data_IF_994296079356
#
_entry.id   IF_994296079356
#
_cell.length_a   1.000
_cell.length_b   1.000
_cell.length_c   1.000
_cell.angle_alpha   90.00
_cell.angle_beta   90.00
_cell.angle_gamma   90.00
#
_symmetry.space_group_name_H-M   'P 1'
#
loop_
_entity.id
_entity.type
_entity.pdbx_description
1 polymer ?
#
# COMPACT_ATOMS: atom_id res chain seq x y z
N UNK A 1 -6.02 20.17 -6.00
CA UNK A 1 -4.75 19.30 -6.70
C UNK A 1 -4.18 19.15 -5.59
N UNK A 2 -3.67 19.95 -4.37
CA UNK A 2 -2.54 19.61 -4.24
C UNK A 2 -2.99 18.04 -3.05
N UNK A 3 -4.11 18.26 -2.46
CA UNK A 3 -4.10 16.77 -1.56
C UNK A 3 -4.44 15.63 -2.55
N UNK A 4 -4.83 15.44 -3.69
CA UNK A 4 -4.23 14.29 -4.67
C UNK A 4 -2.31 14.07 -4.73
N UNK A 5 -1.76 14.86 -4.93
CA UNK A 5 -0.14 14.92 -5.29
C UNK A 5 0.09 14.45 -3.83
N UNK A 6 -0.52 14.92 -2.38
CA UNK A 6 -0.04 14.72 -0.88
C UNK A 6 -0.12 13.19 -0.37
N UNK A 7 -1.34 13.11 -1.37
CA UNK A 7 -2.07 11.46 -1.19
C UNK A 7 -1.28 10.16 -1.70
N UNK A 8 -0.58 10.69 -2.81
CA UNK A 8 0.14 9.98 -3.62
C UNK A 8 1.84 9.94 -3.02
N UNK A 9 2.41 11.22 -2.83
CA UNK A 9 3.54 11.11 -1.83
C UNK A 9 3.43 10.40 -1.04
N UNK A 10 2.10 10.62 -0.02
CA UNK A 10 2.53 9.71 1.41
C UNK A 10 2.15 7.83 1.30
N UNK A 11 1.46 8.24 0.34
CA UNK A 11 1.83 6.57 -0.28
C UNK A 11 2.85 5.57 -0.75
N UNK A 12 3.65 6.79 -1.90
CA UNK A 12 4.81 6.35 -2.03
C UNK A 12 5.94 5.97 -1.18
N UNK A 13 6.08 7.38 -0.49
CA UNK A 13 6.72 7.19 1.14
C UNK A 13 6.47 5.47 1.65
N UNK A 14 5.53 5.60 1.93
CA UNK A 14 5.17 3.84 2.96
C UNK A 14 5.65 3.31 1.86
N UNK A 15 4.88 3.05 0.52
CA UNK A 15 5.57 1.79 0.02
C UNK A 15 7.18 1.76 -0.39
N UNK A 16 7.95 2.49 -0.31
CA UNK A 16 9.39 3.02 -0.21
C UNK A 16 10.11 2.07 1.06
N UNK A 17 9.21 2.48 2.24
CA UNK A 17 9.76 2.14 3.80
C UNK A 17 8.93 0.80 4.12
N UNK A 18 8.13 0.21 3.45
CA UNK A 18 7.80 -1.44 3.05
C UNK A 18 9.14 -1.82 2.52
N UNK A 19 9.50 -1.31 1.17
CA UNK A 19 10.37 -2.15 0.60
C UNK A 19 11.58 -2.22 1.42
N UNK A 20 12.27 -0.90 1.92
CA UNK A 20 13.17 -0.77 2.91
C UNK A 20 13.45 -2.07 3.50
N UNK A 21 12.29 -2.25 4.60
CA UNK A 21 12.19 -3.11 5.28
C UNK A 21 12.24 -4.39 4.90
N UNK A 22 11.94 -4.80 4.25
CA UNK A 22 11.82 -6.12 3.17
C UNK A 22 13.60 -6.13 2.72
N UNK A 23 13.70 -5.56 1.89
CA UNK A 23 15.22 -5.03 1.33
C UNK A 23 16.31 -5.85 2.50
N UNK A 24 15.98 -4.59 3.69
CA UNK A 24 17.06 -4.78 4.66
C UNK A 24 16.48 -6.47 5.32
N UNK A 25 15.37 -6.66 5.57
CA UNK A 25 15.77 -8.30 6.16
C UNK A 25 16.21 -9.39 5.13
N UNK A 26 16.61 -8.96 4.12
CA UNK A 26 17.01 -9.97 3.55
C UNK A 26 19.28 -10.08 3.39
N UNK A 27 19.33 -8.65 3.27
CA UNK A 27 20.49 -8.15 3.35
C UNK A 27 20.78 -8.39 4.34
N UNK A 28 20.55 -7.72 5.26
CA UNK A 28 21.45 -7.70 6.80
C UNK A 28 20.10 -8.34 7.62
N UNK A 29 20.32 -9.37 7.88
CA UNK A 29 19.26 -10.20 8.38
C UNK A 29 19.66 -10.43 9.92
N UNK A 30 20.68 -9.72 10.52
CA UNK A 30 20.83 -9.36 11.82
C UNK A 30 20.68 -8.16 12.05
N UNK A 31 19.38 -7.87 12.79
CA UNK A 31 18.95 -6.78 12.87
C UNK A 31 19.83 -6.19 13.59
N UNK A 32 20.79 -5.78 14.70
CA UNK A 32 21.87 -5.21 15.01
C UNK A 32 22.91 -4.35 14.51
N UNK A 33 23.25 -3.31 14.97
CA UNK A 33 24.24 -2.39 14.24
C UNK A 33 23.75 -1.20 13.71
N UNK A 34 24.87 -0.77 12.49
CA UNK A 34 24.37 0.57 12.02
C UNK A 34 24.41 -0.37 10.13
N UNK A 35 24.95 -1.47 10.15
CA UNK A 35 24.24 -2.20 8.36
C UNK A 35 22.93 -2.05 8.19
N UNK A 36 22.29 -2.51 9.30
CA UNK A 36 20.66 -2.75 8.91
C UNK A 36 19.71 -1.23 8.78
N UNK A 37 20.34 -0.11 9.50
CA UNK A 37 19.70 1.36 8.98
C UNK A 37 20.86 1.70 7.69
N UNK A 38 21.89 1.54 7.47
CA UNK A 38 22.16 2.03 6.13
C UNK A 38 21.66 1.36 5.18
N UNK A 39 21.26 0.04 5.17
CA UNK A 39 20.43 -0.67 4.05
C UNK A 39 19.10 0.09 3.78
N UNK A 40 18.68 -0.02 5.26
CA UNK A 40 17.11 0.81 5.14
C UNK A 40 16.93 1.99 4.53
N UNK A 41 18.25 3.17 4.85
CA UNK A 41 18.00 4.48 4.60
C UNK A 41 17.84 4.69 3.27
N UNK A 42 19.16 3.96 2.43
CA UNK A 42 19.67 4.20 1.60
C UNK A 42 18.62 3.19 0.18
N UNK A 43 17.92 2.46 0.76
CA UNK A 43 16.84 1.86 -0.44
C UNK A 43 15.58 2.65 -0.13
N UNK A 44 15.81 3.43 1.02
CA UNK A 44 14.44 4.59 0.98
C UNK A 44 14.23 5.43 0.18
N UNK A 45 15.82 5.95 0.45
CA UNK A 45 16.58 7.37 -0.51
C UNK A 45 16.26 6.90 -1.71
N UNK A 46 16.21 5.74 -2.45
CA UNK A 46 16.50 5.38 -3.98
C UNK A 46 14.74 5.03 -4.36
N UNK A 47 14.15 3.99 -3.32
CA UNK A 47 12.58 4.00 -3.76
C UNK A 47 11.92 4.91 -3.43
N UNK A 48 11.73 5.70 -2.86
CA UNK A 48 10.50 6.92 -2.44
C UNK A 48 11.04 7.62 -3.45
N UNK A 49 11.61 8.20 -4.55
CA UNK A 49 11.96 8.96 -5.18
C UNK A 49 11.18 8.24 -6.78
N UNK A 50 11.76 7.37 -6.82
CA UNK A 50 11.33 6.54 -7.89
C UNK A 50 9.58 6.16 -7.67
N UNK A 51 9.22 6.01 -6.97
CA UNK A 51 7.75 5.52 -6.71
C UNK A 51 7.16 6.92 -6.69
N UNK A 52 7.45 8.43 -5.99
CA UNK A 52 6.76 9.42 -6.04
C UNK A 52 6.79 10.05 -7.62
N UNK A 53 7.76 9.68 -8.74
CA UNK A 53 7.58 9.77 -10.09
C UNK A 53 6.63 9.06 -10.76
N UNK A 54 6.41 7.52 -10.24
CA UNK A 54 5.67 7.28 -11.18
C UNK A 54 4.22 7.23 -10.35
N UNK A 55 4.22 7.38 -9.16
CA UNK A 55 2.65 7.71 -8.49
C UNK A 55 2.11 9.03 -9.13
N UNK A 56 3.07 9.93 -9.17
CA UNK A 56 2.83 11.39 -9.57
C UNK A 56 1.94 11.46 -11.24
N UNK A 57 2.66 10.79 -12.27
CA UNK A 57 3.01 10.32 -13.23
C UNK A 57 1.59 9.67 -13.81
N UNK A 58 1.29 8.60 -13.16
CA UNK A 58 -0.34 7.70 -13.28
C UNK A 58 -1.26 8.07 -13.10
N UNK A 59 -1.06 10.04 -12.65
CA UNK A 59 -2.38 10.19 -12.14
C UNK A 59 -4.05 10.35 -13.30
N UNK A 60 -4.49 9.38 -13.04
CA UNK A 60 -6.10 9.70 -13.97
C UNK A 60 -6.51 10.76 -13.97
N UNK A 61 -7.30 11.46 -15.16
CA UNK A 61 -8.15 12.51 -14.87
C UNK A 61 -9.36 12.68 -13.92
N UNK A 62 -10.26 10.96 -14.25
CA UNK A 62 -11.12 10.91 -12.73
C UNK A 62 -10.19 10.63 -11.59
N UNK A 63 -9.42 10.61 -11.15
CA UNK A 63 -8.90 10.55 -9.53
C UNK A 63 -9.55 11.42 -8.83
N UNK A 64 -9.99 11.38 -7.46
CA UNK A 64 -9.75 11.73 -6.63
C UNK A 64 -8.94 11.74 -5.47
N UNK A 65 -9.64 12.71 -4.25
CA UNK A 65 -7.90 12.58 -3.48
C UNK A 65 -9.05 11.67 -2.38
N UNK A 66 -8.20 10.74 -1.42
CA UNK A 66 -8.78 9.42 -0.90
C UNK A 66 -9.19 8.23 -1.60
N UNK A 67 -9.00 8.14 -2.58
CA UNK A 67 -9.21 6.81 -3.91
C UNK A 67 -8.41 5.97 -3.67
N UNK A 68 -7.34 6.27 -3.39
CA UNK A 68 -5.71 5.35 -3.16
C UNK A 68 -5.34 5.04 -1.50
N UNK A 69 -6.08 5.99 -0.71
CA UNK A 69 -6.41 5.44 1.24
C UNK A 69 -7.48 4.39 0.86
N UNK A 70 -8.37 4.81 0.25
CA UNK A 70 -9.72 3.37 0.24
C UNK A 70 -9.63 1.95 -0.08
N UNK A 71 -8.71 2.26 -1.45
CA UNK A 71 -7.83 1.38 -1.98
C UNK A 71 -7.26 0.54 -1.20
N UNK A 72 -6.39 1.09 -0.18
CA UNK A 72 -5.11 0.51 0.01
C UNK A 72 -6.11 -0.25 1.63
N UNK A 73 -7.04 0.69 2.32
CA UNK A 73 -7.37 0.51 3.35
C UNK A 73 -8.26 -1.32 3.62
N UNK A 74 -9.15 -1.00 2.26
CA UNK A 74 -9.61 -2.35 1.72
C UNK A 74 -8.70 -3.53 1.74
N UNK A 75 -7.75 -3.16 1.06
CA UNK A 75 -6.62 -4.12 0.65
C UNK A 75 -6.32 -4.85 2.01
N UNK A 76 -5.77 -4.21 2.95
CA UNK A 76 -4.75 -4.66 3.79
C UNK A 76 -6.10 -4.85 4.96
N UNK A 77 -7.09 -4.30 5.49
CA UNK A 77 -8.60 -5.12 5.95
C UNK A 77 -8.68 -6.25 5.51
N UNK A 78 -8.93 -6.89 3.94
CA UNK A 78 -9.26 -8.21 3.79
C UNK A 78 -8.17 -8.98 3.80
N UNK A 79 -6.70 -8.44 3.65
CA UNK A 79 -5.58 -8.94 3.54
C UNK A 79 -5.89 -9.60 4.71
N UNK A 80 -5.39 -8.46 5.85
CA UNK A 80 -4.95 -9.17 7.02
C UNK A 80 -5.74 -9.64 7.75
N UNK A 81 -7.35 -9.48 7.31
CA UNK A 81 -8.28 -10.51 8.11
C UNK A 81 -8.87 -11.69 7.39
N UNK A 82 -8.43 -11.57 6.13
CA UNK A 82 -8.26 -13.18 5.57
C UNK A 82 -7.11 -14.01 6.38
N UNK A 83 -5.93 -13.18 6.64
CA UNK A 83 -4.62 -13.85 6.63
C UNK A 83 -5.39 -14.64 8.30
N UNK A 84 -5.94 -13.75 8.81
CA UNK A 84 -6.32 -13.82 10.76
C UNK A 84 -7.46 -15.01 10.67
N UNK A 85 -8.24 -15.17 9.57
CA UNK A 85 -9.27 -15.70 9.70
C UNK A 85 -8.85 -17.09 9.45
N UNK A 86 -7.72 -17.53 7.72
CA UNK A 86 -7.60 -18.52 7.63
C UNK A 86 -6.40 -19.06 8.53
N UNK A 87 -5.66 -18.59 9.31
CA UNK A 87 -4.88 -18.91 10.65
C UNK A 87 -5.35 -19.47 11.71
N UNK A 88 -6.84 -18.67 11.93
CA UNK A 88 -7.49 -19.15 13.03
C UNK A 88 -8.32 -20.65 12.60
N UNK A 89 -8.33 -21.44 11.31
CA UNK A 89 -8.59 -22.52 10.76
C UNK A 89 -7.49 -23.17 10.75
N UNK A 90 -6.20 -22.85 10.20
CA UNK A 90 -5.37 -23.74 11.01
C UNK A 90 -4.68 -23.84 9.16
N UNK A 91 -5.17 -23.02 8.22
CA UNK A 91 -4.42 -22.80 6.94
C UNK A 91 -3.63 -21.97 6.71
N UNK A 92 -2.68 -22.42 7.26
CA UNK A 92 -0.76 -21.73 7.03
C UNK A 92 -0.21 -21.85 5.87
N UNK A 93 0.93 -21.34 5.32
CA UNK A 93 1.98 -21.46 4.62
C UNK A 93 1.75 -20.36 3.47
N UNK A 94 2.24 -20.60 2.29
CA UNK A 94 2.07 -19.48 0.87
C UNK A 94 0.54 -19.34 0.17
N UNK A 95 -0.41 -20.72 0.47
CA UNK A 95 -1.77 -20.37 0.62
C UNK A 95 -2.62 -19.04 1.56
N UNK A 96 -2.73 -19.76 2.91
CA UNK A 96 -2.48 -18.53 3.98
C UNK A 96 -1.81 -17.49 4.14
N UNK A 97 -1.23 -16.90 2.63
CA UNK A 97 -0.74 -15.84 2.63
C UNK A 97 -0.89 -14.83 1.13
N UNK A 98 -1.20 -15.83 0.36
CA UNK A 98 -1.11 -15.37 -0.93
C UNK A 98 -2.54 -15.42 -1.29
N UNK A 99 -3.63 -16.24 -0.99
CA UNK A 99 -5.05 -16.07 -1.45
C UNK A 99 -5.99 -14.73 -0.65
N UNK A 100 -5.60 -13.97 0.66
CA UNK A 100 -5.97 -13.26 0.99
C UNK A 100 -5.29 -11.82 0.59
N UNK A 101 -4.25 -11.86 0.12
CA UNK A 101 -3.66 -10.82 -0.59
C UNK A 101 -3.90 -10.86 -2.08
N UNK A 102 -4.68 -11.49 -2.64
CA UNK A 102 -5.32 -11.46 -4.20
C UNK A 102 -6.73 -11.16 -4.27
N UNK A 103 -7.36 -11.58 -2.98
CA UNK A 103 -8.64 -11.34 -2.83
C UNK A 103 -8.72 -10.12 -2.47
N UNK A 104 -7.80 -9.43 -1.40
CA UNK A 104 -7.74 -7.63 -1.12
C UNK A 104 -7.81 -7.42 -2.36
N UNK A 105 -6.80 -7.78 -3.36
CA UNK A 105 -6.25 -6.48 -4.16
C UNK A 105 -7.52 -6.46 -5.17
N UNK A 106 -8.21 -7.78 -5.64
CA UNK A 106 -9.41 -7.51 -6.01
C UNK A 106 -10.51 -6.83 -5.90
N UNK A 107 -10.67 -6.88 -4.39
CA UNK A 107 -12.15 -6.06 -3.88
C UNK A 107 -11.17 -4.41 -3.72
N UNK A 108 -10.29 -4.52 -3.43
CA UNK A 108 -9.66 -2.80 -3.13
C UNK A 108 -9.66 -2.37 -4.63
N UNK A 109 -9.46 -3.16 -6.35
CA UNK A 109 -9.49 -2.57 -7.35
C UNK A 109 -11.15 -1.93 -7.28
N UNK A 110 -12.05 -2.41 -6.91
CA UNK A 110 -13.43 -1.87 -6.82
C UNK A 110 -13.87 -0.93 -5.31
N UNK A 111 -12.82 -0.76 -5.03
CA UNK A 111 -13.18 -0.34 -3.51
C UNK A 111 -13.25 1.70 -3.76
N UNK A 112 -13.58 2.15 -4.83
CA UNK A 112 -13.16 4.02 -5.37
C UNK A 112 -14.61 4.41 -4.88
N UNK A 113 -15.87 3.63 -5.09
CA UNK A 113 -16.83 3.78 -5.07
C UNK A 113 -17.48 4.28 -3.05
N UNK A 114 -16.73 3.52 -2.41
CA UNK A 114 -16.12 3.80 -0.67
C UNK A 114 -15.79 5.20 -0.22
N UNK A 115 -15.64 6.14 -1.18
CA UNK A 115 -14.91 7.37 -1.04
C UNK A 115 -16.17 8.23 -0.88
N UNK A 116 -16.05 8.54 0.32
CA UNK A 116 -17.14 9.55 0.48
C UNK A 116 -17.13 10.80 0.05
N UNK A 117 -16.43 11.02 -0.81
CA UNK A 117 -16.48 12.38 -1.65
C UNK A 117 -16.63 12.55 -2.97
N UNK A 118 -17.09 10.75 -3.39
CA UNK A 118 -17.40 10.65 -4.49
C UNK A 118 -19.23 10.54 -4.17
N UNK A 119 -19.23 10.19 -3.44
CA UNK A 119 -21.17 10.39 -2.97
C UNK A 119 -21.50 11.91 -2.97
N UNK A 120 -20.32 12.66 -2.71
CA UNK A 120 -21.13 14.10 -2.65
C UNK A 120 -21.20 14.71 -4.28
N UNK A 121 -20.16 14.67 -5.21
CA UNK A 121 -20.36 14.56 -6.28
C UNK A 121 -21.55 14.56 -7.19
N UNK A 122 -22.02 13.29 -6.65
CA UNK A 122 -23.50 13.06 -7.66
C UNK A 122 -24.95 13.52 -7.22
N UNK A 123 -24.81 14.77 -6.40
CA UNK A 123 -26.00 14.76 -5.82
C UNK A 123 -26.10 16.46 -6.52
N UNK A 124 -25.42 17.03 -7.48
CA UNK A 124 -25.88 18.02 -8.03
C UNK A 124 -25.77 17.78 -9.67
N UNK A 125 -26.53 16.57 -10.37
CA UNK A 125 -26.99 16.40 -11.20
C UNK A 125 -28.78 16.89 -11.18
#
# INVERSE_FOLDING_TARGET
>A
MDALRIERLAWAGIFAAVVAVVVTTVLAPDPTGLLPLGVALGTFAVVAPLAAWFALDSISPEAEAGDQTVQYLVFFGVALGGRLALGALGIGGPVGGIVPLAVGWLVATQAKGLNPRRWTGGSRA
#
